data_IF_239418256051
#
_entry.id   IF_239418256051
#
_cell.length_a   1.000
_cell.length_b   1.000
_cell.length_c   1.000
_cell.angle_alpha   90.00
_cell.angle_beta   90.00
_cell.angle_gamma   90.00
#
_symmetry.space_group_name_H-M   'P 1'
#
loop_
_entity.id
_entity.type
_entity.pdbx_description
1 polymer ?
#
# COMPACT_ATOMS: atom_id res chain seq x y z
N UNK A 1 -9.73 -18.83 -0.88
CA UNK A 1 -8.54 -19.40 0.42
C UNK A 1 -7.26 -20.14 -0.31
N UNK A 2 -7.76 -21.51 -1.19
CA UNK A 2 -6.79 -22.02 -2.66
C UNK A 2 -5.57 -20.75 -2.61
N UNK A 3 -5.88 -20.45 -3.95
CA UNK A 3 -5.13 -19.37 -4.32
C UNK A 3 -3.84 -18.73 -3.54
N UNK A 4 -4.55 -18.35 -2.05
CA UNK A 4 -3.57 -17.56 -1.16
C UNK A 4 -2.30 -18.68 -0.21
N UNK A 5 -3.38 -19.98 -0.25
CA UNK A 5 -2.49 -21.06 0.29
C UNK A 5 -1.12 -21.64 -0.65
N UNK A 6 -1.87 -21.54 -2.03
CA UNK A 6 -0.74 -21.98 -2.93
C UNK A 6 0.51 -20.75 -3.14
N UNK A 7 0.15 -19.66 -2.87
CA UNK A 7 1.05 -18.38 -3.14
C UNK A 7 1.90 -18.44 -1.82
N UNK A 8 1.27 -18.69 -1.15
CA UNK A 8 2.33 -18.93 0.81
C UNK A 8 3.41 -19.69 0.51
N UNK A 9 3.19 -20.64 0.03
CA UNK A 9 3.86 -22.11 -0.50
C UNK A 9 4.63 -21.79 -1.20
N UNK A 10 4.85 -20.51 -2.74
CA UNK A 10 5.95 -20.44 -2.85
C UNK A 10 6.93 -19.39 -3.12
N UNK A 11 6.71 -18.32 -2.28
CA UNK A 11 6.58 -17.08 -1.60
C UNK A 11 8.47 -17.44 -0.90
N UNK A 12 9.56 -16.81 -1.67
CA UNK A 12 10.92 -16.41 -1.25
C UNK A 12 11.12 -15.87 0.18
N UNK A 13 12.30 -15.43 0.28
CA UNK A 13 12.68 -14.66 1.69
C UNK A 13 13.03 -13.45 0.72
N UNK A 14 12.96 -12.22 1.56
CA UNK A 14 12.98 -10.89 1.04
C UNK A 14 14.71 -10.68 1.29
N UNK A 15 15.04 -10.12 -0.01
CA UNK A 15 16.42 -9.97 -0.19
C UNK A 15 17.07 -8.84 0.52
N UNK A 16 16.12 -8.01 1.26
CA UNK A 16 16.25 -7.19 2.60
C UNK A 16 15.50 -7.18 3.29
N UNK A 17 16.18 -7.24 4.85
CA UNK A 17 15.25 -6.88 5.98
C UNK A 17 16.41 -5.42 6.31
N UNK A 18 14.94 -4.45 6.79
CA UNK A 18 15.82 -3.11 7.28
C UNK A 18 14.43 -2.89 8.72
N UNK A 19 15.22 -1.52 9.24
CA UNK A 19 14.47 -1.21 10.22
C UNK A 19 14.00 -2.42 11.06
N UNK A 20 14.81 -3.03 11.58
CA UNK A 20 14.36 -4.21 12.57
C UNK A 20 13.23 -4.96 12.23
N UNK A 21 13.18 -5.64 10.96
CA UNK A 21 12.49 -6.35 10.63
C UNK A 21 10.71 -5.53 9.82
N UNK A 22 10.96 -3.99 10.06
CA UNK A 22 9.49 -3.57 9.84
C UNK A 22 9.43 -3.55 8.41
N UNK A 23 10.24 -3.27 7.45
CA UNK A 23 10.70 -2.87 5.84
C UNK A 23 11.30 -4.11 5.20
N UNK A 24 10.61 -4.79 4.31
CA UNK A 24 11.13 -6.07 3.70
C UNK A 24 10.98 -5.79 2.33
N UNK A 25 12.13 -6.07 1.49
CA UNK A 25 12.44 -5.88 -0.17
C UNK A 25 12.40 -7.35 -0.80
N UNK A 26 11.55 -7.27 -1.40
CA UNK A 26 11.37 -8.67 -2.12
C UNK A 26 12.52 -8.42 -3.95
N UNK A 27 12.04 -7.68 -4.53
CA UNK A 27 12.29 -6.75 -5.21
C UNK A 27 12.56 -5.24 -5.31
N UNK A 28 14.11 -5.36 -5.72
CA UNK A 28 15.23 -4.14 -5.55
C UNK A 28 14.92 -3.26 -6.62
N UNK A 29 14.98 -1.79 -6.56
CA UNK A 29 14.90 -0.95 -7.88
C UNK A 29 15.82 -1.37 -8.83
N UNK A 30 14.97 -1.29 -10.43
CA UNK A 30 15.75 -1.44 -11.37
C UNK A 30 15.26 -0.16 -12.63
N UNK A 31 16.91 -0.18 -12.81
CA UNK A 31 16.47 1.25 -13.43
C UNK A 31 15.81 1.49 -15.11
N UNK A 32 15.51 2.44 -15.08
CA UNK A 32 14.33 2.71 -16.43
C UNK A 32 12.64 2.15 -15.71
N UNK A 33 12.35 1.25 -15.14
CA UNK A 33 11.18 1.25 -14.16
C UNK A 33 10.45 2.32 -13.69
N UNK A 34 9.18 1.83 -13.61
CA UNK A 34 8.18 2.76 -12.85
C UNK A 34 7.44 2.28 -11.42
N UNK A 35 7.44 2.74 -10.41
CA UNK A 35 7.26 2.87 -8.97
C UNK A 35 5.64 3.47 -8.70
N UNK A 36 5.51 3.03 -7.70
CA UNK A 36 4.14 3.49 -7.18
C UNK A 36 4.33 3.07 -5.72
N UNK A 37 4.34 4.10 -4.27
CA UNK A 37 4.64 4.03 -3.03
C UNK A 37 3.44 4.28 -2.73
N UNK A 38 2.43 3.30 -2.50
CA UNK A 38 1.19 3.59 -1.52
C UNK A 38 1.46 3.26 -0.26
N UNK A 39 0.27 4.17 0.27
CA UNK A 39 0.39 4.67 2.23
C UNK A 39 -0.32 4.67 2.62
N UNK A 40 -1.17 3.52 3.71
CA UNK A 40 -1.73 3.69 4.39
C UNK A 40 -1.39 4.33 5.90
N UNK A 41 -2.14 5.64 5.98
CA UNK A 41 -2.03 5.97 7.32
C UNK A 41 -2.85 5.67 8.62
N UNK A 42 -2.15 4.84 9.57
CA UNK A 42 -2.88 4.37 10.94
C UNK A 42 -3.27 5.59 11.68
N UNK A 43 -3.98 5.19 12.49
CA UNK A 43 -3.98 6.45 13.83
C UNK A 43 -2.76 6.45 14.59
N UNK A 44 -1.34 6.83 14.14
CA UNK A 44 -0.47 6.18 14.81
C UNK A 44 -0.01 7.32 16.50
N UNK A 45 0.21 6.29 17.17
CA UNK A 45 0.74 6.04 18.24
C UNK A 45 1.09 5.44 19.21
N UNK A 46 2.50 5.07 20.03
CA UNK A 46 2.27 3.77 21.05
C UNK A 46 1.58 2.50 21.27
N UNK A 47 -0.16 3.23 21.43
CA UNK A 47 -1.17 2.18 21.12
C UNK A 47 -2.05 2.01 19.73
N UNK A 48 -1.18 3.12 18.66
CA UNK A 48 -2.17 2.90 17.15
C UNK A 48 -2.07 1.86 16.46
N UNK A 49 -2.61 1.74 15.59
CA UNK A 49 -2.87 0.64 14.52
C UNK A 49 -1.73 0.81 13.82
N UNK A 50 -0.84 0.01 13.11
CA UNK A 50 0.52 -0.27 12.14
C UNK A 50 0.10 0.86 10.69
N UNK A 51 1.02 1.58 10.72
CA UNK A 51 1.09 1.94 9.18
C UNK A 51 1.98 1.10 8.46
N UNK A 52 0.96 0.83 7.28
CA UNK A 52 1.64 0.13 6.17
C UNK A 52 2.16 1.23 4.61
N UNK A 53 3.66 0.29 4.28
CA UNK A 53 3.40 1.16 2.79
C UNK A 53 3.85 -0.20 1.72
N UNK A 54 3.53 0.02 0.78
CA UNK A 54 3.55 -0.89 -0.45
C UNK A 54 4.22 -0.25 -1.42
N UNK A 55 5.48 -0.67 -2.01
CA UNK A 55 5.86 -0.34 -2.82
C UNK A 55 5.90 -1.43 -4.81
N UNK A 56 5.08 -0.72 -5.45
CA UNK A 56 4.29 -1.45 -6.68
C UNK A 56 5.25 -1.09 -7.68
N UNK A 57 5.80 -2.37 -8.71
CA UNK A 57 5.75 -1.87 -10.21
C UNK A 57 4.66 -1.51 -10.96
N UNK A 58 4.76 -0.18 -11.75
CA UNK A 58 4.01 0.25 -12.27
C UNK A 58 3.59 -0.60 -13.65
N UNK A 59 4.49 -1.15 -14.12
CA UNK A 59 3.97 -2.42 -15.08
C UNK A 59 3.11 -3.58 -15.13
N UNK A 60 3.61 -4.11 -14.20
CA UNK A 60 2.96 -5.56 -13.77
C UNK A 60 2.51 -5.45 -12.48
N UNK A 61 2.48 -4.35 -12.00
CA UNK A 61 1.69 -4.40 -10.33
C UNK A 61 2.38 -5.28 -9.45
N UNK A 62 3.66 -5.92 -9.71
CA UNK A 62 4.63 -6.54 -8.41
C UNK A 62 4.90 -5.96 -7.42
N UNK A 63 4.30 -6.56 -6.24
CA UNK A 63 4.80 -6.02 -4.94
C UNK A 63 6.54 -6.03 -4.81
N UNK A 64 6.98 -4.74 -4.71
CA UNK A 64 8.62 -4.85 -4.45
C UNK A 64 9.01 -5.00 -3.00
N UNK A 65 8.40 -3.97 -2.03
CA UNK A 65 8.66 -3.90 -0.90
C UNK A 65 7.60 -3.83 -0.24
N UNK A 66 7.55 -3.65 1.52
CA UNK A 66 6.62 -3.71 2.05
C UNK A 66 7.16 -3.13 3.56
N UNK A 67 6.61 -1.68 4.07
CA UNK A 67 6.80 -1.35 5.41
C UNK A 67 5.28 -1.61 5.71
N UNK A 68 5.45 -2.32 8.00
CA UNK A 68 4.47 -2.66 8.86
C UNK A 68 4.58 -1.99 9.95
N UNK A 69 4.89 -0.73 10.52
CA UNK A 69 5.37 -0.12 11.60
C UNK A 69 4.45 0.91 12.30
N UNK A 70 4.69 0.28 13.65
CA UNK A 70 4.07 1.75 14.25
C UNK A 70 4.61 2.68 14.70
N UNK A 71 4.29 3.75 13.51
CA UNK A 71 5.23 4.90 13.38
C UNK A 71 4.31 5.99 13.23
N UNK A 72 5.04 7.44 13.49
CA UNK A 72 3.91 8.98 13.81
C UNK A 72 4.30 9.34 12.12
N UNK A 73 3.08 10.68 11.89
CA UNK A 73 3.13 10.94 10.66
C UNK A 73 4.73 11.83 9.76
N UNK A 74 5.29 12.00 10.54
CA UNK A 74 6.24 12.67 10.33
C UNK A 74 7.44 11.55 9.70
N UNK A 75 7.69 10.80 10.81
CA UNK A 75 8.40 9.46 10.37
C UNK A 75 7.86 8.50 9.22
N UNK A 76 6.55 8.48 9.22
CA UNK A 76 6.28 7.79 8.15
C UNK A 76 6.45 8.80 6.32
N UNK A 77 6.25 9.90 6.67
CA UNK A 77 6.18 10.56 5.91
C UNK A 77 7.74 10.60 4.81
N UNK A 78 8.66 10.76 5.79
CA UNK A 78 9.87 10.15 5.89
C UNK A 78 10.42 8.95 4.86
N UNK A 79 9.95 8.48 5.56
CA UNK A 79 10.10 6.56 4.96
C UNK A 79 9.68 5.99 3.95
N UNK A 80 8.53 6.94 3.70
CA UNK A 80 7.61 6.85 2.41
C UNK A 80 8.25 7.74 1.03
N UNK A 81 9.15 8.80 1.70
CA UNK A 81 9.69 9.58 0.51
C UNK A 81 11.02 8.91 0.33
N UNK A 82 11.63 8.63 1.13
CA UNK A 82 12.84 7.66 0.95
C UNK A 82 12.96 6.77 0.01
N UNK A 83 11.80 5.43 0.18
CA UNK A 83 11.80 4.75 -0.31
C UNK A 83 11.15 5.12 -2.06
N UNK A 84 10.73 6.18 -2.10
CA UNK A 84 10.11 6.89 -3.28
C UNK A 84 11.26 7.01 -4.36
N UNK A 85 12.80 7.96 -3.52
CA UNK A 85 14.01 8.33 -3.74
C UNK A 85 14.20 6.54 -4.70
N UNK A 86 14.39 5.96 -3.56
CA UNK A 86 14.89 4.86 -3.84
C UNK A 86 14.89 3.95 -5.23
N UNK A 87 13.36 4.08 -5.13
CA UNK A 87 13.00 3.62 -6.61
C UNK A 87 12.45 4.52 -7.76
N UNK A 88 13.56 5.33 -8.01
CA UNK A 88 13.85 6.10 -9.35
C UNK A 88 12.97 7.35 -9.40
N UNK A 89 11.91 7.66 -7.96
CA UNK A 89 11.27 9.04 -7.81
C UNK A 89 10.35 8.26 -7.83
N UNK A 90 9.50 7.38 -7.30
CA UNK A 90 7.87 6.82 -7.30
C UNK A 90 7.07 8.10 -7.08
N UNK A 91 6.20 7.61 -7.93
CA UNK A 91 4.85 8.56 -7.28
C UNK A 91 4.25 7.98 -6.01
N UNK A 92 3.99 8.90 -5.02
CA UNK A 92 3.44 8.45 -3.77
C UNK A 92 2.01 8.66 -3.65
N UNK A 93 0.93 7.47 -3.19
CA UNK A 93 -0.25 7.74 -3.26
C UNK A 93 -0.69 7.51 -1.62
N UNK A 94 -0.74 8.69 -0.90
CA UNK A 94 -1.47 8.35 0.33
C UNK A 94 -2.55 8.46 0.34
N UNK A 95 -3.65 7.21 1.79
CA UNK A 95 -4.79 6.92 1.84
C UNK A 95 -4.97 8.60 2.66
N UNK A 96 -5.74 9.25 1.91
CA UNK A 96 -5.80 10.80 2.88
C UNK A 96 -6.79 10.69 4.19
N UNK A 97 -7.55 9.86 4.63
CA UNK A 97 -8.41 9.65 5.61
C UNK A 97 -7.47 9.78 7.12
N UNK A 98 -8.21 10.44 7.72
CA UNK A 98 -7.84 10.76 9.20
C UNK A 98 -5.72 11.09 8.91
N UNK A 99 -4.72 10.18 9.40
CA UNK A 99 -3.73 11.12 9.63
C UNK A 99 -3.44 10.97 8.45
N UNK A 100 -3.85 10.80 7.44
CA UNK A 100 -3.30 11.28 5.83
C UNK A 100 -3.09 12.56 5.58
N UNK A 101 -4.16 13.59 5.92
CA UNK A 101 -3.75 14.71 5.46
C UNK A 101 -2.15 15.42 6.16
N UNK A 102 -1.91 14.61 7.47
CA UNK A 102 -0.14 14.96 8.44
C UNK A 102 0.59 14.76 7.80
N UNK A 103 0.52 13.36 7.12
CA UNK A 103 1.62 12.83 5.96
C UNK A 103 1.74 13.42 4.86
N UNK A 104 0.55 14.00 4.06
CA UNK A 104 0.95 14.96 2.88
C UNK A 104 1.32 15.99 3.23
N UNK A 105 0.94 16.91 4.21
CA UNK A 105 1.89 18.08 4.86
C UNK A 105 3.24 18.14 5.17
N UNK A 106 3.41 16.68 5.89
CA UNK A 106 5.18 16.46 5.92
C UNK A 106 5.73 16.33 4.58
N UNK A 107 5.11 15.51 4.00
CA UNK A 107 5.80 15.13 2.27
C UNK A 107 6.01 16.36 1.48
N UNK A 108 5.42 17.41 1.96
CA UNK A 108 5.62 18.85 1.00
C UNK A 108 6.35 18.91 2.15
N UNK A 109 5.65 20.01 2.88
CA UNK A 109 7.10 20.63 3.40
C UNK A 109 8.30 20.34 4.32
N UNK A 110 8.22 19.25 4.73
CA UNK A 110 10.00 18.71 5.12
C UNK A 110 10.25 17.88 4.33
N UNK A 111 9.72 16.99 3.61
CA UNK A 111 10.18 16.13 2.68
C UNK A 111 10.60 17.06 1.33
N UNK A 112 9.62 17.56 0.91
CA UNK A 112 9.69 18.59 -0.34
C UNK A 112 9.76 17.50 -1.69
N UNK A 113 8.47 16.74 -1.47
CA UNK A 113 8.44 15.32 -2.41
C UNK A 113 7.20 15.55 -3.43
N UNK A 114 7.60 16.10 -4.32
CA UNK A 114 6.52 16.74 -5.25
C UNK A 114 5.47 15.66 -6.40
N UNK A 115 6.13 14.66 -6.37
CA UNK A 115 5.68 13.69 -7.25
C UNK A 115 4.58 12.66 -6.29
N UNK A 116 3.57 13.58 -5.69
CA UNK A 116 2.35 12.76 -4.96
C UNK A 116 0.91 12.81 -5.85
N UNK A 117 0.45 11.70 -5.57
CA UNK A 117 -0.59 11.06 -6.99
C UNK A 117 -1.80 12.14 -5.92
N UNK A 118 -2.58 12.74 -6.97
CA UNK A 118 -3.80 13.38 -6.85
C UNK A 118 -4.89 12.45 -7.89
N UNK A 119 -6.20 12.74 -6.41
CA UNK A 119 -7.31 12.25 -7.43
C UNK A 119 -8.00 12.75 -8.08
N UNK A 120 -9.28 12.24 -9.04
CA UNK A 120 -9.65 13.00 -10.43
C UNK A 120 -10.28 14.49 -9.85
N UNK A 121 -10.51 14.23 -8.17
CA UNK A 121 -10.84 15.89 -7.76
C UNK A 121 -9.62 16.84 -7.89
N UNK A 122 -8.55 16.53 -8.20
CA UNK A 122 -7.46 17.33 -7.68
C UNK A 122 -6.78 17.52 -6.45
N UNK A 123 -7.35 16.65 -5.58
CA UNK A 123 -6.94 16.63 -4.28
C UNK A 123 -5.67 15.55 -3.92
N UNK A 124 -4.94 16.05 -3.24
CA UNK A 124 -4.03 14.95 -3.00
C UNK A 124 -4.16 13.39 -2.41
N UNK A 125 -3.42 12.27 -2.37
CA UNK A 125 -3.75 11.20 -1.38
C UNK A 125 -5.09 10.86 -1.99
N UNK A 126 -5.59 9.17 -2.30
CA UNK A 126 -6.42 8.89 -2.14
C UNK A 126 -7.49 8.87 -0.96
N UNK A 127 -8.83 9.06 -1.41
CA UNK A 127 -10.17 9.14 -0.37
C UNK A 127 -10.46 7.75 -0.59
N UNK A 128 -10.54 6.91 0.51
CA UNK A 128 -11.42 5.74 1.26
C UNK A 128 -12.43 6.23 1.54
N UNK A 129 -13.91 6.08 1.13
CA UNK A 129 -15.07 6.34 1.24
C UNK A 129 -15.86 4.99 1.39
N UNK A 130 -16.95 4.68 2.09
CA UNK A 130 -18.16 3.39 1.74
C UNK A 130 -18.42 3.38 0.36
N UNK A 131 -18.13 4.63 -0.28
CA UNK A 131 -18.95 3.97 -2.06
C UNK A 131 -16.93 3.25 -2.53
N UNK A 132 -15.82 4.15 -2.60
CA UNK A 132 -14.48 3.68 -2.71
C UNK A 132 -14.13 2.17 -2.49
N UNK A 133 -14.36 2.11 -1.44
CA UNK A 133 -13.92 0.94 -0.56
C UNK A 133 -14.03 -0.86 -0.98
N UNK A 134 -15.60 -0.42 -1.29
CA UNK A 134 -15.75 -2.15 -1.89
C UNK A 134 -15.41 -2.33 -3.08
N UNK A 135 -14.82 -1.24 -4.10
CA UNK A 135 -14.24 -1.44 -5.71
C UNK A 135 -12.84 -1.54 -5.64
N UNK A 136 -12.06 -0.69 -4.28
CA UNK A 136 -10.58 -1.45 -4.35
C UNK A 136 -10.53 -2.41 -3.81
N UNK A 137 -11.35 -3.12 -2.76
CA UNK A 137 -11.02 -4.48 -2.50
C UNK A 137 -11.49 -5.12 -2.99
N UNK A 138 -12.89 -5.43 -3.89
CA UNK A 138 -12.89 -6.26 -5.08
C UNK A 138 -11.79 -6.64 -6.14
N UNK A 139 -11.17 -5.45 -6.31
CA UNK A 139 -10.09 -5.14 -7.08
C UNK A 139 -9.01 -6.41 -6.67
N UNK A 140 -8.85 -6.32 -5.52
CA UNK A 140 -7.98 -7.01 -4.63
C UNK A 140 -8.23 -8.55 -4.77
N UNK A 141 -9.41 -8.55 -4.53
CA UNK A 141 -10.24 -10.09 -4.31
C UNK A 141 -9.52 -10.68 -5.65
N UNK A 142 -9.98 -9.93 -7.01
CA UNK A 142 -9.59 -10.11 -8.28
C UNK A 142 -8.06 -10.92 -8.74
N UNK A 143 -7.27 -9.12 -8.05
CA UNK A 143 -5.79 -9.92 -8.44
C UNK A 143 -5.26 -10.90 -7.43
N UNK A 144 -6.29 -11.43 -6.68
CA UNK A 144 -5.54 -12.58 -5.63
C UNK A 144 -5.90 -13.83 -6.55
N UNK A 145 -7.24 -14.01 -6.95
CA UNK A 145 -7.16 -15.46 -8.30
C UNK A 145 -6.58 -15.03 -9.29
N UNK A 146 -6.57 -14.14 -10.16
CA UNK A 146 -5.70 -14.19 -11.35
C UNK A 146 -4.57 -13.96 -11.81
N UNK A 147 -4.05 -13.44 -10.55
CA UNK A 147 -2.56 -12.74 -10.44
C UNK A 147 -1.88 -12.97 -9.30
N UNK A 148 -2.10 -14.12 -8.28
CA UNK A 148 -1.35 -14.29 -6.51
C UNK A 148 -0.22 -14.18 -7.00
N UNK A 149 0.80 -14.73 -8.04
CA UNK A 149 2.28 -13.96 -8.13
C UNK A 149 2.65 -12.56 -7.98
N UNK A 150 1.50 -11.56 -7.93
CA UNK A 150 2.02 -10.22 -7.53
C UNK A 150 2.43 -10.01 -6.09
N UNK A 151 1.84 -10.29 -5.66
CA UNK A 151 2.30 -10.37 -3.97
C UNK A 151 3.45 -11.17 -3.29
N UNK A 152 3.96 -10.78 -2.26
CA UNK A 152 5.34 -11.27 -1.69
C UNK A 152 5.20 -11.17 -0.40
N UNK A 153 4.54 -10.73 0.29
CA UNK A 153 4.33 -10.08 1.45
C UNK A 153 2.96 -11.50 2.20
N UNK A 154 3.83 -12.21 3.41
CA UNK A 154 3.31 -12.89 4.18
C UNK A 154 2.04 -11.85 5.42
N UNK A 155 2.17 -10.91 5.33
CA UNK A 155 1.93 -10.05 6.18
C UNK A 155 0.41 -9.85 5.82
N UNK A 156 1.09 -9.26 4.81
CA UNK A 156 0.02 -9.06 3.53
C UNK A 156 -1.19 -9.90 3.17
N UNK A 157 -1.08 -10.85 2.75
CA UNK A 157 -1.79 -12.28 2.45
C UNK A 157 -2.15 -12.91 3.93
N UNK A 158 -1.53 -12.93 4.89
CA UNK A 158 -2.37 -13.52 6.64
C UNK A 158 -4.06 -12.28 6.75
N UNK A 159 -3.67 -10.70 6.22
CA UNK A 159 -4.39 -10.05 6.40
C UNK A 159 -5.83 -10.21 5.54
N UNK A 160 -5.23 -10.50 4.20
CA UNK A 160 -6.44 -11.60 3.40
C UNK A 160 -7.37 -12.44 3.61
N UNK A 161 -6.24 -12.94 4.47
CA UNK A 161 -7.39 -14.39 5.08
C UNK A 161 -8.27 -14.18 6.12
N UNK A 162 -7.96 -13.05 6.59
CA UNK A 162 -8.99 -12.50 8.02
C UNK A 162 -9.87 -11.05 7.84
N UNK A 163 -9.47 -10.41 6.70
CA UNK A 163 -10.69 -10.29 5.93
C UNK A 163 -11.99 -10.24 5.47
N UNK A 164 -13.24 -9.97 6.21
CA UNK A 164 -14.31 -10.49 5.97
C UNK A 164 -15.90 -9.10 5.63
N UNK A 165 -16.40 -9.50 5.36
CA UNK A 165 -17.44 -8.52 5.20
C UNK A 165 -18.81 -9.36 6.35
N UNK A 166 -19.22 -7.82 7.18
CA UNK A 166 -20.11 -8.12 8.16
C UNK A 166 -21.01 -7.62 7.65
N UNK A 167 -22.43 -7.65 8.63
CA UNK A 167 -23.62 -7.46 8.57
C UNK A 167 -24.11 -5.62 7.88
N UNK A 168 -24.48 -5.48 7.32
CA UNK A 168 -24.78 -3.97 6.50
C UNK A 168 -24.02 -3.88 5.50
N UNK A 169 -23.32 -4.81 4.89
CA UNK A 169 -22.34 -4.53 3.84
C UNK A 169 -21.02 -4.05 4.13
N UNK A 170 -20.48 -3.86 5.54
CA UNK A 170 -19.21 -3.15 5.61
C UNK A 170 -18.31 -4.33 5.93
N UNK A 171 -16.86 -4.06 5.35
CA UNK A 171 -15.93 -5.10 5.52
C UNK A 171 -14.67 -4.16 6.41
N UNK A 172 -13.89 -4.99 6.70
CA UNK A 172 -12.78 -4.82 7.56
C UNK A 172 -12.35 -6.14 7.87
N UNK A 173 -11.05 -6.06 9.14
CA UNK A 173 -10.57 -7.29 9.34
C UNK A 173 -11.08 -7.97 10.41
N UNK A 174 -11.48 -9.32 10.90
CA UNK A 174 -11.86 -10.07 11.76
C UNK A 174 -11.49 -9.57 13.06
N UNK A 175 -12.21 -9.63 14.00
CA UNK A 175 -11.72 -9.58 15.60
C UNK A 175 -10.43 -9.91 16.01
N UNK A 176 -9.65 -8.96 16.17
CA UNK A 176 -8.56 -9.02 16.70
C UNK A 176 -6.86 -9.47 15.56
N UNK A 177 -7.69 -8.90 14.79
CA UNK A 177 -6.88 -8.70 13.35
C UNK A 177 -6.96 -7.51 12.64
N UNK A 178 -5.96 -7.53 11.66
CA UNK A 178 -5.31 -6.20 11.06
C UNK A 178 -5.60 -6.29 9.47
N UNK A 179 -5.65 -5.41 9.11
CA UNK A 179 -6.37 -4.78 7.74
C UNK A 179 -4.76 -3.80 6.90
N UNK A 180 -4.44 -3.23 7.81
CA UNK A 180 -3.46 -1.67 7.17
C UNK A 180 -2.67 -2.35 5.79
N UNK A 181 -1.99 -3.74 5.83
CA UNK A 181 -1.49 -4.12 4.47
C UNK A 181 -1.99 -3.73 3.43
N UNK A 182 -2.92 -4.77 3.60
CA UNK A 182 -4.20 -4.94 2.89
C UNK A 182 -4.69 -3.61 2.53
N UNK A 183 -5.32 -2.68 2.98
CA UNK A 183 -6.04 -1.56 2.78
C UNK A 183 -4.84 -0.67 1.80
N UNK A 184 -3.24 -0.75 2.38
CA UNK A 184 -2.31 0.05 1.58
C UNK A 184 -2.30 -0.49 -0.05
N UNK A 185 -2.24 -1.63 0.12
CA UNK A 185 -2.12 -2.89 -1.09
C UNK A 185 -3.60 -2.23 -2.41
N UNK A 186 -4.47 -2.24 -1.89
CA UNK A 186 -5.70 -1.90 -1.90
C UNK A 186 -5.34 -0.44 -2.51
N UNK A 187 -5.50 0.45 -1.92
CA UNK A 187 -4.83 1.84 -2.47
C UNK A 187 -4.00 2.15 -3.73
N UNK A 188 -2.83 1.30 -3.43
CA UNK A 188 -1.56 0.86 -4.56
C UNK A 188 -2.35 0.70 -5.94
N UNK A 189 -3.15 -0.17 -5.69
CA UNK A 189 -3.37 -0.81 -6.74
C UNK A 189 -4.52 -0.37 -7.38
N UNK A 190 -5.42 0.76 -6.63
CA UNK A 190 -6.56 1.14 -7.35
C UNK A 190 -5.57 2.57 -8.09
N UNK A 191 -5.32 3.22 -7.24
CA UNK A 191 -3.99 4.34 -7.74
C UNK A 191 -3.70 4.01 -9.24
N UNK A 192 -2.96 2.67 -9.11
CA UNK A 192 -2.13 2.68 -10.05
C UNK A 192 -2.78 2.16 -11.53
N UNK A 193 -3.94 2.02 -11.19
CA UNK A 193 -5.21 1.49 -12.36
C UNK A 193 -5.25 2.64 -13.11
N UNK A 194 -5.87 3.70 -12.16
CA UNK A 194 -6.11 4.77 -12.57
C UNK A 194 -4.93 5.72 -13.41
N UNK A 195 -3.83 5.51 -12.86
CA UNK A 195 -2.65 6.09 -13.87
C UNK A 195 -2.19 5.60 -14.94
N UNK A 196 -2.38 4.07 -15.40
CA UNK A 196 -2.14 3.34 -16.38
C UNK A 196 -3.65 3.84 -17.56
N UNK A 197 -4.94 4.20 -16.63
CA UNK A 197 -6.17 4.34 -18.38
C UNK A 197 -5.81 5.75 -18.56
N UNK A 198 -5.19 7.04 -17.53
CA UNK A 198 -4.74 8.43 -17.59
C UNK A 198 -3.85 8.48 -18.73
N UNK A 199 -2.63 7.57 -19.00
CA UNK A 199 -1.66 7.06 -20.23
C UNK A 199 -1.85 7.10 -21.32
N UNK A 200 -3.15 6.27 -21.77
CA UNK A 200 -3.33 5.63 -22.72
C UNK A 200 -4.02 6.55 -23.81
N UNK A 201 -4.68 7.91 -23.00
CA UNK A 201 -4.68 9.11 -23.86
C UNK A 201 -4.26 9.88 -24.37
#
# INVERSE_FOLDING_TARGET
MEAIEERLGRIGDPVAIRRGGALLVWLPPVAGKEYLVAVDTAGGGAGGDFAAVQVIEMQSGLQCAELRERIGALELARVSAALAREYGGAVVAVERNNHGAGVLAYLDATERYARVWAGRDGVAGWLTTAGSKPGMVSRMGALLVESPWLFFSRRLLGECRTFVAFEGGRTGAAAGAHDDCLMAMAVGQAARAEMLVGRKR
#
